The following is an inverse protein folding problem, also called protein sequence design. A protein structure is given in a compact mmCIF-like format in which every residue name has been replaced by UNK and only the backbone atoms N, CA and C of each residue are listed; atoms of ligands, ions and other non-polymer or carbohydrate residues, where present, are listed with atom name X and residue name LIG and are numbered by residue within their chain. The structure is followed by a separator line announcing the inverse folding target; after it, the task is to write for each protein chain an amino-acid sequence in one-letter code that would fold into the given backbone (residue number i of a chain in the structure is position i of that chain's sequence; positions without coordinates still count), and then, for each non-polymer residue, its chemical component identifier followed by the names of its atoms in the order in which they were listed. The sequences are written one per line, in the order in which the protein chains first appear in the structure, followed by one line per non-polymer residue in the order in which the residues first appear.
data_IF_552335539138
#
_entry.id   IF_552335539138
#
_cell.length_a   1.000
_cell.length_b   1.000
_cell.length_c   1.000
_cell.angle_alpha   90.00
_cell.angle_beta   90.00
_cell.angle_gamma   90.00
#
_symmetry.space_group_name_H-M   'P 1'
#
loop_
_entity.id
_entity.type
_entity.pdbx_description
1 polymer ?
#
# COMPACT_ATOMS: atom_id res chain seq x y z
N UNK A 1 -22.67 -24.54 5.03
CA UNK A 1 -21.47 -23.98 4.52
C UNK A 1 -22.25 -22.21 4.83
N UNK A 2 -21.83 -21.09 5.32
CA UNK A 2 -21.82 -20.08 5.09
C UNK A 2 -22.01 -19.73 4.28
N UNK A 3 -22.59 -18.67 3.25
CA UNK A 3 -22.80 -17.58 2.26
C UNK A 3 -21.85 -16.57 2.66
N UNK A 4 -21.19 -16.64 1.44
CA UNK A 4 -20.26 -15.73 0.77
C UNK A 4 -20.75 -14.54 0.76
N UNK A 5 -20.94 -13.38 2.03
CA UNK A 5 -21.62 -11.83 1.77
C UNK A 5 -20.47 -10.60 1.12
N UNK A 6 -19.34 -10.93 1.16
CA UNK A 6 -18.78 -10.20 -0.14
C UNK A 6 -16.97 -10.84 -0.29
N UNK A 7 -16.98 -10.64 -1.43
CA UNK A 7 -15.44 -10.72 -2.01
C UNK A 7 -14.50 -9.24 -2.02
N UNK A 8 -14.13 -9.31 -1.61
CA UNK A 8 -12.87 -7.96 -1.68
C UNK A 8 -12.00 -8.22 -3.22
N UNK A 9 -12.32 -7.25 -3.94
CA UNK A 9 -11.25 -7.61 -5.00
C UNK A 9 -10.47 -6.17 -5.07
N UNK A 10 -9.19 -6.11 -5.27
CA UNK A 10 -8.44 -5.62 -5.35
C UNK A 10 -7.49 -5.48 -6.18
N UNK A 11 -6.79 -4.66 -7.17
CA UNK A 11 -6.33 -4.57 -8.40
C UNK A 11 -4.73 -3.97 -7.63
N UNK A 12 -3.52 -4.94 -7.25
CA UNK A 12 -2.37 -4.24 -7.07
C UNK A 12 -1.31 -4.44 -8.14
N UNK A 13 -0.50 -3.13 -8.74
CA UNK A 13 0.42 -3.22 -9.35
C UNK A 13 1.46 -2.50 -8.89
N UNK A 14 2.53 -2.88 -9.25
CA UNK A 14 4.07 -2.45 -8.80
C UNK A 14 4.06 -1.56 -9.98
N UNK A 15 4.70 0.00 -9.56
CA UNK A 15 4.71 0.68 -10.58
C UNK A 15 6.53 0.94 -10.72
N UNK A 16 7.17 1.14 -9.64
CA UNK A 16 8.62 1.03 -9.86
C UNK A 16 9.05 0.47 -8.09
N UNK A 17 10.08 0.13 -8.35
CA UNK A 17 11.35 -0.30 -6.69
C UNK A 17 9.92 -0.13 -5.79
N UNK A 18 10.06 0.30 -4.67
CA UNK A 18 8.79 -0.19 -3.71
C UNK A 18 7.41 0.67 -3.61
N UNK A 19 7.49 1.44 -4.89
CA UNK A 19 6.05 2.37 -5.47
C UNK A 19 5.07 1.05 -5.92
N UNK A 20 3.49 1.12 -5.32
CA UNK A 20 2.78 -0.30 -6.21
C UNK A 20 1.70 0.94 -5.47
N UNK A 21 0.73 0.95 -6.36
CA UNK A 21 -0.28 1.01 -6.70
C UNK A 21 -1.38 0.34 -6.90
N UNK A 22 -2.57 0.75 -5.85
CA UNK A 22 -3.88 -0.39 -5.58
C UNK A 22 -5.30 0.36 -5.80
N UNK A 23 -5.86 -0.49 -6.26
CA UNK A 23 -7.48 -0.27 -6.67
C UNK A 23 -8.30 -0.56 -5.94
N UNK A 24 -9.13 -0.17 -5.10
CA UNK A 24 -9.74 -0.74 -3.91
C UNK A 24 -10.93 -0.70 -4.15
N UNK A 25 -12.45 -1.32 -3.79
CA UNK A 25 -13.57 -1.27 -4.13
C UNK A 25 -14.35 -0.16 -3.39
N UNK A 26 -14.97 0.33 -4.17
CA UNK A 26 -15.76 1.48 -3.51
C UNK A 26 -14.86 3.05 -3.37
N UNK A 27 -13.72 2.59 -3.72
CA UNK A 27 -12.88 4.41 -3.99
C UNK A 27 -12.45 4.20 -5.57
N UNK A 28 -12.96 6.09 -5.63
CA UNK A 28 -12.87 6.70 -6.97
C UNK A 28 -11.30 6.87 -7.30
N UNK A 29 -10.77 7.15 -6.10
CA UNK A 29 -9.06 7.04 -6.23
C UNK A 29 -8.55 6.12 -5.88
N UNK A 30 -7.19 6.03 -6.52
CA UNK A 30 -6.39 5.09 -6.72
C UNK A 30 -5.54 5.42 -4.61
N UNK A 31 -5.10 3.87 -4.53
CA UNK A 31 -4.26 3.93 -2.86
C UNK A 31 -2.97 4.21 -3.20
N UNK A 32 -2.06 4.57 -3.18
CA UNK A 32 -0.14 4.47 -2.85
C UNK A 32 0.00 3.81 -2.03
N UNK A 33 1.03 3.06 -2.31
CA UNK A 33 2.23 2.38 -1.35
C UNK A 33 3.61 2.89 -1.83
N UNK A 34 4.20 3.06 -0.60
CA UNK A 34 5.76 3.13 -0.88
C UNK A 34 6.28 2.58 0.36
N UNK A 35 7.31 3.41 0.43
CA UNK A 35 8.54 3.41 2.19
C UNK A 35 8.90 5.10 1.63
N UNK A 36 9.29 5.14 3.34
CA UNK A 36 9.17 6.72 3.98
C UNK A 36 10.57 6.59 4.88
N UNK A 37 10.98 7.61 5.27
CA UNK A 37 12.18 7.47 6.43
C UNK A 37 12.99 6.46 6.64
N UNK A 38 12.59 6.46 7.96
CA UNK A 38 13.23 5.08 8.43
C UNK A 38 12.50 3.50 8.18
N UNK A 39 11.87 3.41 7.34
CA UNK A 39 11.19 2.24 6.92
C UNK A 39 12.10 2.51 5.55
N UNK A 40 12.63 3.03 4.90
CA UNK A 40 13.23 3.29 3.59
C UNK A 40 14.43 2.16 3.84
N UNK A 41 15.12 2.93 4.95
CA UNK A 41 16.58 3.21 5.67
C UNK A 41 16.77 1.39 5.86
N UNK A 42 15.94 1.15 6.75
CA UNK A 42 15.79 -0.48 7.08
C UNK A 42 15.70 -1.38 6.81
N UNK A 43 15.03 -1.18 4.97
CA UNK A 43 15.47 -2.08 4.24
C UNK A 43 16.14 -1.87 3.07
N UNK A 44 17.26 -0.83 3.42
CA UNK A 44 18.42 -0.35 2.29
C UNK A 44 17.58 0.13 1.24
N UNK A 45 16.85 0.63 1.14
CA UNK A 45 16.26 1.78 0.11
C UNK A 45 16.34 3.15 0.27
N UNK A 46 17.60 3.65 -0.46
CA UNK A 46 17.98 5.29 -0.85
C UNK A 46 17.12 5.93 -0.88
N UNK A 47 15.98 6.79 0.27
CA UNK A 47 15.19 7.70 -0.06
C UNK A 47 15.61 8.61 -1.18
N UNK A 48 16.71 9.02 -1.52
CA UNK A 48 16.67 9.55 -2.87
C UNK A 48 16.18 9.19 -4.44
N UNK A 49 16.17 7.60 -4.32
CA UNK A 49 16.08 7.24 -5.85
C UNK A 49 14.14 6.72 -5.33
N UNK A 50 13.63 7.04 -4.89
CA UNK A 50 12.43 6.99 -4.70
C UNK A 50 11.72 7.82 -5.54
N UNK A 51 10.93 7.54 -6.04
CA UNK A 51 10.01 8.29 -7.38
C UNK A 51 9.04 9.27 -6.55
N UNK A 52 8.60 8.40 -4.93
CA UNK A 52 7.19 9.25 -4.14
C UNK A 52 7.60 8.47 -2.75
N UNK A 53 7.16 9.25 -2.29
CA UNK A 53 7.33 8.88 -0.98
C UNK A 53 5.46 8.20 -0.20
N UNK A 54 5.06 7.57 -0.12
CA UNK A 54 4.04 7.29 0.56
C UNK A 54 4.14 6.17 2.07
N UNK A 55 2.69 6.51 2.35
CA UNK A 55 2.45 4.86 3.69
C UNK A 55 3.27 3.78 3.20
N UNK A 56 3.55 3.26 3.97
CA UNK A 56 4.10 1.76 3.94
C UNK A 56 3.03 0.99 3.91
N UNK A 57 3.41 -0.47 3.45
CA UNK A 57 1.95 -1.34 3.75
C UNK A 57 1.59 -2.13 5.13
N UNK A 58 3.05 -1.51 6.03
CA UNK A 58 2.63 -1.48 7.28
C UNK A 58 1.70 -0.29 8.27
N UNK A 59 2.05 0.69 7.75
CA UNK A 59 0.98 1.59 8.27
C UNK A 59 -0.48 1.48 8.18
N UNK A 60 -0.34 1.30 6.66
CA UNK A 60 -1.86 0.79 6.43
C UNK A 60 -2.53 -0.81 6.80
N UNK A 61 -1.87 -1.61 7.54
CA UNK A 61 -2.18 -2.52 8.06
C UNK A 61 -2.76 -2.13 9.97
N UNK A 62 -1.91 -1.30 10.17
CA UNK A 62 -2.26 -0.71 11.25
C UNK A 62 -2.98 0.05 11.37
N UNK A 63 -3.16 0.68 10.28
CA UNK A 63 -4.84 2.28 9.99
C UNK A 63 -5.91 1.36 9.72
N UNK A 64 -5.31 0.36 8.76
CA UNK A 64 -7.28 -0.50 8.57
C UNK A 64 -7.51 -1.56 10.30
N UNK A 65 -6.68 -2.08 11.00
CA UNK A 65 -6.89 -2.73 12.38
C UNK A 65 -7.38 -1.95 13.31
N UNK A 66 -6.93 -0.51 13.45
CA UNK A 66 -7.31 0.17 14.32
C UNK A 66 -8.61 1.24 13.97
N UNK A 67 -8.55 0.89 12.89
CA UNK A 67 -9.61 1.49 12.44
C UNK A 67 -11.27 1.03 12.41
#
# INVERSE_FOLDING_TARGET
MADIAYVSEVDLERVAGPLRVAHLPGEPNPVYFSTHGPVAKHYGVNPENLKETHATTLDYIVAATAG
#
